data_IF_839990688056
#
_entry.id   IF_839990688056
#
_cell.length_a   1.000
_cell.length_b   1.000
_cell.length_c   1.000
_cell.angle_alpha   90.00
_cell.angle_beta   90.00
_cell.angle_gamma   90.00
#
_symmetry.space_group_name_H-M   'P 1'
#
loop_
_entity.id
_entity.type
_entity.pdbx_description
1 polymer ?
#
# COMPACT_ATOMS: atom_id res chain seq x y z
N UNK A 1 -5.56 -18.21 -7.73
CA UNK A 1 -5.01 -17.49 -7.22
C UNK A 1 -3.54 -17.13 -7.35
N UNK A 2 -2.85 -15.91 -6.88
CA UNK A 2 -1.53 -16.01 -7.27
C UNK A 2 -1.06 -15.97 -5.59
N UNK A 3 0.23 -16.71 -5.18
CA UNK A 3 0.43 -17.04 -4.48
C UNK A 3 1.67 -15.92 -3.60
N UNK A 4 2.42 -15.62 -4.84
CA UNK A 4 3.57 -15.23 -5.10
C UNK A 4 3.64 -13.70 -5.62
N UNK A 5 4.35 -12.43 -4.92
CA UNK A 5 4.65 -11.69 -5.82
C UNK A 5 6.19 -11.06 -5.55
N UNK A 6 7.37 -10.80 -6.43
CA UNK A 6 8.04 -10.54 -6.36
C UNK A 6 8.22 -8.67 -7.25
N UNK A 7 8.95 -8.17 -6.01
CA UNK A 7 9.00 -6.53 -6.71
C UNK A 7 11.07 -6.58 -6.64
N UNK A 8 11.21 -6.44 -7.75
CA UNK A 8 12.58 -6.26 -7.85
C UNK A 8 12.87 -4.44 -8.21
N UNK A 9 13.99 -4.13 -7.42
CA UNK A 9 14.17 -2.00 -7.69
C UNK A 9 15.55 -1.87 -7.17
N UNK A 10 16.06 -1.26 -8.08
CA UNK A 10 17.25 -0.13 -7.80
C UNK A 10 17.38 -0.07 -6.05
N UNK A 11 18.19 -0.06 -5.42
CA UNK A 11 18.50 -0.04 -3.47
C UNK A 11 18.28 1.46 -3.09
N UNK A 12 18.25 2.64 -4.46
CA UNK A 12 18.12 4.00 -4.27
C UNK A 12 16.75 4.27 -4.84
N UNK A 13 15.95 3.72 -5.95
CA UNK A 13 15.22 3.84 -6.35
C UNK A 13 14.05 4.67 -5.43
N UNK A 14 13.30 5.34 -5.80
CA UNK A 14 12.17 6.51 -4.94
C UNK A 14 11.10 5.03 -4.60
N UNK A 15 11.25 4.49 -5.35
CA UNK A 15 10.13 3.27 -5.45
C UNK A 15 10.14 2.21 -3.84
N UNK A 16 11.56 2.06 -3.82
CA UNK A 16 12.25 1.45 -3.17
C UNK A 16 12.08 1.72 -1.37
N UNK A 17 12.12 3.16 -1.64
CA UNK A 17 12.44 4.01 -0.62
C UNK A 17 11.16 4.47 -0.36
N UNK A 18 10.06 4.50 -0.88
CA UNK A 18 8.66 4.48 -0.58
C UNK A 18 8.17 3.41 -0.14
N UNK A 19 8.50 2.24 -0.80
CA UNK A 19 8.02 0.97 0.00
C UNK A 19 8.44 0.79 1.48
N UNK A 20 9.82 1.04 1.69
CA UNK A 20 10.46 1.01 3.11
C UNK A 20 9.46 2.18 4.25
N UNK A 21 9.19 3.04 3.91
CA UNK A 21 8.42 4.19 4.72
C UNK A 21 7.52 3.96 4.49
N UNK A 22 6.41 3.49 3.67
CA UNK A 22 5.20 3.36 3.99
C UNK A 22 5.17 2.12 5.02
N UNK A 23 5.80 0.78 4.73
CA UNK A 23 5.78 -0.03 5.76
C UNK A 23 6.39 0.28 7.17
N UNK A 24 7.36 1.02 7.26
CA UNK A 24 7.68 1.59 8.73
C UNK A 24 6.87 2.62 9.41
N UNK A 25 5.83 3.07 8.61
CA UNK A 25 4.64 3.69 9.31
C UNK A 25 3.59 3.11 9.77
N UNK A 26 2.92 1.76 8.46
CA UNK A 26 2.65 0.89 9.21
C UNK A 26 2.90 0.38 10.31
N UNK A 27 3.96 -0.11 10.96
CA UNK A 27 4.71 -1.13 12.03
C UNK A 27 4.80 0.18 12.65
N UNK A 28 4.94 0.87 12.85
CA UNK A 28 4.30 1.81 13.86
C UNK A 28 3.71 2.29 14.34
N UNK A 29 2.35 2.61 14.15
CA UNK A 29 1.21 2.97 14.00
C UNK A 29 0.02 1.84 14.21
N UNK A 30 -0.48 0.96 14.93
CA UNK A 30 -1.24 -0.02 14.69
C UNK A 30 -2.90 0.29 13.77
N UNK A 31 -3.58 1.48 14.72
CA UNK A 31 -4.75 2.05 13.73
C UNK A 31 -4.01 2.38 12.46
N UNK A 32 -3.24 3.13 11.70
CA UNK A 32 -3.42 3.33 10.64
C UNK A 32 -2.98 1.62 9.71
N UNK A 33 -2.67 0.79 10.04
CA UNK A 33 -2.40 -0.20 9.88
C UNK A 33 -3.61 -1.27 9.84
N UNK A 34 -4.34 -0.85 10.53
CA UNK A 34 -5.91 -1.15 10.61
C UNK A 34 -6.67 -0.44 9.43
N UNK A 35 -6.55 0.64 9.21
CA UNK A 35 -7.42 1.75 8.28
C UNK A 35 -6.83 1.17 6.97
N UNK A 36 -5.58 0.86 7.41
CA UNK A 36 -5.22 0.17 5.73
C UNK A 36 -5.60 -1.28 5.21
N UNK A 37 -6.11 -2.00 6.62
CA UNK A 37 -6.43 -3.25 6.10
C UNK A 37 -8.06 -3.15 5.96
N UNK A 38 -8.97 -2.38 6.45
CA UNK A 38 -10.03 -2.02 6.30
C UNK A 38 -10.72 -1.67 4.75
N UNK A 39 -9.58 -0.56 3.92
CA UNK A 39 -9.40 -0.43 2.90
C UNK A 39 -8.98 -1.26 1.75
N UNK A 40 -8.43 -2.24 1.99
CA UNK A 40 -8.30 -3.19 1.39
C UNK A 40 -9.00 -3.71 1.15
N UNK A 41 -9.77 -4.58 2.35
CA UNK A 41 -10.96 -5.19 2.73
C UNK A 41 -12.06 -4.83 1.40
N UNK A 42 -12.30 -3.42 1.11
CA UNK A 42 -13.61 -2.71 1.37
C UNK A 42 -13.00 -2.72 -0.49
N UNK A 43 -11.70 -1.95 -1.10
CA UNK A 43 -11.86 -2.42 -2.42
C UNK A 43 -11.50 -3.42 -3.19
N UNK A 44 -11.42 -4.79 -2.61
CA UNK A 44 -11.30 -6.11 -2.68
C UNK A 44 -12.80 -6.62 -2.85
N UNK A 45 -13.91 -6.17 -1.92
CA UNK A 45 -15.53 -6.38 -2.39
C UNK A 45 -15.94 -5.38 -3.61
N UNK A 46 -15.15 -4.08 -3.29
CA UNK A 46 -16.02 -3.34 -4.80
C UNK A 46 -15.31 -3.86 -6.19
N UNK A 47 -14.15 -4.34 -5.80
CA UNK A 47 -13.59 -4.91 -7.35
C UNK A 47 -13.17 -6.18 -7.36
N UNK A 48 -13.80 -7.00 -7.21
CA UNK A 48 -13.58 -8.53 -7.00
C UNK A 48 -12.66 -8.64 -8.52
N UNK A 49 -12.91 -8.38 -10.01
CA UNK A 49 -12.15 -9.08 -10.97
C UNK A 49 -11.40 -7.58 -11.68
N UNK A 50 -11.10 -6.55 -10.76
CA UNK A 50 -10.60 -5.12 -11.14
C UNK A 50 -9.42 -4.47 -10.60
N UNK A 51 -8.49 -5.80 -10.51
CA UNK A 51 -6.91 -5.47 -10.50
C UNK A 51 -6.25 -3.80 -10.40
N UNK A 52 -6.77 -3.35 -11.99
CA UNK A 52 -6.89 -1.88 -11.84
C UNK A 52 -6.99 -1.03 -11.06
N UNK A 53 -8.16 -1.16 -10.71
CA UNK A 53 -9.34 -0.28 -9.54
C UNK A 53 -8.60 -0.24 -8.27
N UNK A 54 -8.49 -1.58 -8.06
CA UNK A 54 -7.86 -2.11 -6.63
C UNK A 54 -6.60 -1.53 -6.46
N UNK A 55 -5.53 -1.29 -7.33
CA UNK A 55 -4.40 -0.41 -7.18
C UNK A 55 -4.45 1.45 -7.35
N UNK A 56 -5.40 1.31 -8.24
CA UNK A 56 -5.67 2.89 -7.42
C UNK A 56 -6.51 2.92 -6.93
N UNK A 57 -7.31 2.57 -5.80
CA UNK A 57 -8.00 3.04 -4.60
C UNK A 57 -6.90 3.06 -3.28
N UNK A 58 -6.15 2.44 -3.75
CA UNK A 58 -4.98 2.40 -2.41
C UNK A 58 -3.66 3.49 -2.66
N UNK A 59 -3.76 4.15 -4.03
CA UNK A 59 -2.93 5.15 -4.41
C UNK A 59 -3.09 6.49 -3.53
N UNK A 60 -4.20 6.85 -3.01
CA UNK A 60 -4.30 7.85 -2.27
C UNK A 60 -4.17 7.93 -1.05
N UNK A 61 -4.05 6.70 0.04
CA UNK A 61 -4.29 6.19 1.02
C UNK A 61 -2.25 6.22 1.25
N UNK A 62 -1.78 5.74 0.44
CA UNK A 62 -0.49 5.30 0.51
C UNK A 62 0.33 7.08 0.08
N UNK A 63 0.07 7.75 -0.93
CA UNK A 63 0.15 8.92 -1.06
C UNK A 63 0.48 10.14 0.65
N UNK A 64 -1.24 9.66 1.18
CA UNK A 64 -1.36 10.72 2.17
C UNK A 64 -0.13 10.12 3.30
N UNK A 65 -0.30 8.71 3.43
CA UNK A 65 0.52 8.34 5.11
C UNK A 65 2.03 8.96 4.25
N UNK A 66 2.72 8.59 3.15
CA UNK A 66 3.94 8.87 2.42
C UNK A 66 4.14 10.36 3.16
N UNK A 67 3.41 11.39 2.85
CA UNK A 67 3.66 12.66 2.85
C UNK A 67 3.94 13.15 3.84
N UNK A 68 2.38 12.47 4.94
CA UNK A 68 2.79 12.89 6.77
C UNK A 68 4.09 11.98 7.40
N UNK A 69 5.15 11.23 6.47
CA UNK A 69 6.59 10.73 6.98
C UNK A 69 7.54 12.19 6.79
N UNK A 70 7.20 13.42 6.14
CA UNK A 70 7.78 14.14 5.59
C UNK A 70 7.89 15.62 6.83
#
# INVERSE_FOLDING_TARGET
>A
MRTHHLSLAEGTSAHYLETLAFRDALRRDPTLAAAYGDLKAELARKHPLGRKAYLAGKAGFITRVLAEQG
#
